data_IF_152545718412
#
_entry.id   IF_152545718412
#
_cell.length_a   1.000
_cell.length_b   1.000
_cell.length_c   1.000
_cell.angle_alpha   90.00
_cell.angle_beta   90.00
_cell.angle_gamma   90.00
#
_symmetry.space_group_name_H-M   'P 1'
#
loop_
_entity.id
_entity.type
_entity.pdbx_description
1 polymer ?
#
# COMPACT_ATOMS: atom_id res chain seq x y z
N UNK A 1 -4.72 -0.05 -19.30
CA UNK A 1 -5.50 0.31 -17.54
C UNK A 1 -4.21 -0.20 -16.46
N UNK A 2 -3.94 0.02 -15.59
CA UNK A 2 -2.89 -0.74 -14.81
C UNK A 2 -3.90 -1.28 -14.00
N UNK A 3 -3.26 -2.72 -13.89
CA UNK A 3 -4.05 -3.76 -12.53
C UNK A 3 -3.18 -3.95 -11.54
N UNK A 4 -3.39 -3.79 -10.42
CA UNK A 4 -3.49 -4.39 -8.90
C UNK A 4 -3.95 -5.57 -8.20
N UNK A 5 -2.66 -6.24 -8.00
CA UNK A 5 -2.68 -8.11 -7.40
C UNK A 5 -3.13 -7.15 -5.89
N UNK A 6 -4.65 -7.28 -5.46
CA UNK A 6 -5.83 -6.90 -4.86
C UNK A 6 -5.34 -7.81 -3.55
N UNK A 7 -5.11 -9.28 -3.83
CA UNK A 7 -5.00 -10.43 -3.46
C UNK A 7 -3.83 -10.79 -2.56
N UNK A 8 -2.58 -10.36 -3.10
CA UNK A 8 -1.21 -10.17 -3.12
C UNK A 8 -0.97 -8.70 -2.24
N UNK A 9 -1.11 -7.84 -2.43
CA UNK A 9 -2.01 -6.34 -1.35
C UNK A 9 -2.32 -7.16 0.02
N UNK A 10 -3.14 -7.75 -0.35
CA UNK A 10 -4.04 -7.91 1.21
C UNK A 10 -3.08 -8.79 2.21
N UNK A 11 -2.50 -9.85 1.64
CA UNK A 11 -1.47 -11.07 2.11
C UNK A 11 -0.14 -9.84 2.68
N UNK A 12 0.21 -8.75 1.82
CA UNK A 12 1.22 -8.40 2.25
C UNK A 12 1.13 -7.48 3.87
N UNK A 13 -0.22 -6.70 3.98
CA UNK A 13 -0.74 -5.98 4.33
C UNK A 13 -0.61 -6.76 5.73
N UNK A 14 -1.71 -7.98 5.95
CA UNK A 14 -1.73 -8.76 6.71
C UNK A 14 -0.70 -9.56 7.61
N UNK A 15 0.18 -9.97 6.99
CA UNK A 15 1.32 -10.48 7.28
C UNK A 15 2.23 -9.31 7.86
N UNK A 16 2.53 -8.47 7.29
CA UNK A 16 3.46 -7.33 7.96
C UNK A 16 2.23 -6.40 8.84
N UNK A 17 0.81 -6.36 9.76
CA UNK A 17 0.33 -5.80 10.70
C UNK A 17 1.20 -5.30 11.82
N UNK A 18 1.95 -6.70 12.48
CA UNK A 18 2.79 -6.77 13.20
C UNK A 18 4.02 -5.28 13.74
N UNK A 19 4.36 -4.55 12.41
CA UNK A 19 5.05 -3.41 12.22
C UNK A 19 4.71 -2.33 11.97
N UNK A 20 3.49 -2.45 11.93
CA UNK A 20 2.52 -0.89 12.24
C UNK A 20 2.24 -0.36 13.69
N UNK A 21 2.81 0.63 14.11
CA UNK A 21 3.26 0.55 15.44
C UNK A 21 1.73 0.85 15.84
N UNK A 22 1.12 0.71 17.30
CA UNK A 22 -0.28 1.33 17.86
C UNK A 22 -0.14 2.39 17.81
N UNK A 23 -1.55 2.66 17.79
CA UNK A 23 -2.25 3.90 18.05
C UNK A 23 -2.06 4.30 15.97
N UNK A 24 -1.21 3.97 15.43
CA UNK A 24 -1.10 4.12 13.94
C UNK A 24 -2.20 3.41 12.76
N UNK A 25 -2.38 4.46 12.28
CA UNK A 25 -3.64 4.06 10.98
C UNK A 25 -2.83 2.65 9.70
N UNK A 26 -3.48 1.81 9.78
CA UNK A 26 -2.67 0.79 9.33
C UNK A 26 -2.62 1.17 7.19
N UNK A 27 -3.56 2.20 7.01
CA UNK A 27 -3.24 2.47 5.86
C UNK A 27 -2.79 3.59 5.57
N UNK A 28 -2.70 4.56 5.98
CA UNK A 28 -1.34 5.73 5.88
C UNK A 28 -0.29 4.72 6.49
N UNK A 29 0.49 3.83 7.34
CA UNK A 29 1.65 3.19 7.69
C UNK A 29 2.02 2.95 6.39
N UNK A 30 1.25 1.97 5.36
CA UNK A 30 1.46 1.12 3.89
C UNK A 30 1.53 1.95 2.79
N UNK A 31 0.39 3.16 3.01
CA UNK A 31 0.76 4.17 2.43
C UNK A 31 2.03 5.05 1.85
N UNK A 32 2.56 4.81 3.31
CA UNK A 32 3.80 5.69 3.83
C UNK A 32 5.27 4.80 2.99
N UNK A 33 4.85 3.40 3.80
CA UNK A 33 5.94 2.29 3.03
C UNK A 33 5.69 2.47 1.66
N UNK A 34 4.70 3.09 0.65
CA UNK A 34 4.84 3.12 -1.02
C UNK A 34 5.64 4.11 -1.26
N UNK A 35 5.48 5.19 -0.32
CA UNK A 35 6.15 6.32 -1.01
C UNK A 35 7.98 6.53 -0.48
N UNK A 36 8.02 5.96 0.61
CA UNK A 36 9.46 5.43 0.89
C UNK A 36 9.89 4.74 -0.56
N UNK A 37 9.45 3.75 -0.91
CA UNK A 37 10.22 2.81 -1.90
C UNK A 37 8.71 2.60 -3.02
N UNK A 38 8.36 2.99 -3.60
CA UNK A 38 7.56 2.76 -5.00
C UNK A 38 7.98 1.73 -5.82
N UNK A 39 8.77 1.53 -6.38
CA UNK A 39 9.52 0.90 -6.74
C UNK A 39 9.55 -1.00 -6.64
N UNK A 40 9.89 -0.85 -4.88
CA UNK A 40 9.66 -2.12 -4.05
C UNK A 40 8.08 -2.68 -4.23
N UNK A 41 7.24 -1.93 -4.75
CA UNK A 41 5.73 -2.18 -4.68
C UNK A 41 5.53 -2.70 -6.81
N UNK A 42 6.90 -3.21 -6.93
CA UNK A 42 6.39 -3.04 -8.51
C UNK A 42 6.00 -4.45 -8.79
N UNK A 43 5.58 -5.38 -7.75
CA UNK A 43 5.44 -6.89 -7.85
C UNK A 43 3.69 -7.31 -7.30
N UNK A 44 3.19 -5.98 -6.93
CA UNK A 44 1.66 -6.07 -6.67
C UNK A 44 1.06 -5.65 -8.07
N UNK A 45 1.90 -4.96 -9.32
CA UNK A 45 1.15 -4.12 -10.24
C UNK A 45 1.53 -5.33 -11.44
N UNK A 46 0.42 -5.90 -12.25
CA UNK A 46 0.80 -6.87 -13.31
C UNK A 46 1.51 -5.86 -14.61
N UNK A 47 1.51 -4.35 -14.28
CA UNK A 47 2.27 -3.88 -15.93
C UNK A 47 3.05 -2.99 -15.29
N UNK A 48 4.27 -2.67 -16.19
CA UNK A 48 5.38 -1.41 -15.92
C UNK A 48 6.40 -1.30 -14.24
N UNK A 49 7.39 -1.29 -14.41
CA UNK A 49 8.05 -0.69 -13.26
C UNK A 49 7.85 0.84 -13.07
N UNK A 50 7.62 0.98 -11.84
CA UNK A 50 7.62 2.65 -11.25
C UNK A 50 8.80 3.78 -11.89
N UNK A 51 9.51 3.45 -12.29
CA UNK A 51 10.72 3.63 -12.61
C UNK A 51 10.51 4.52 -14.43
N UNK A 52 9.48 3.52 -14.94
CA UNK A 52 9.24 3.77 -16.47
C UNK A 52 8.30 4.18 -16.47
N UNK A 53 7.27 4.27 -15.86
CA UNK A 53 6.19 4.75 -15.56
C UNK A 53 5.94 6.04 -15.73
N UNK A 54 4.87 6.47 -16.68
CA UNK A 54 5.13 8.51 -17.05
C UNK A 54 4.08 8.68 -15.31
N UNK A 55 4.49 10.44 -15.18
CA UNK A 55 3.66 10.43 -14.50
C UNK A 55 2.26 10.81 -13.98
N UNK A 56 1.29 10.82 -15.50
CA UNK A 56 0.03 10.24 -15.58
C UNK A 56 -0.13 8.67 -14.68
N UNK A 57 0.60 8.00 -15.39
CA UNK A 57 0.36 6.37 -14.57
C UNK A 57 0.82 6.20 -13.39
N UNK A 58 1.74 6.88 -12.75
CA UNK A 58 2.06 6.67 -11.53
C UNK A 58 1.33 7.59 -10.37
N UNK A 59 0.71 8.79 -10.91
CA UNK A 59 -0.93 9.36 -10.41
C UNK A 59 -2.09 7.88 -10.68
N UNK A 60 -1.81 7.41 -11.71
CA UNK A 60 -3.01 6.58 -11.72
C UNK A 60 -2.95 5.19 -10.62
N UNK A 61 -1.47 4.97 -10.63
CA UNK A 61 -1.27 3.69 -9.61
C UNK A 61 -1.16 4.14 -8.24
N UNK A 62 -1.10 4.89 -7.40
CA UNK A 62 -1.46 6.05 -6.12
C UNK A 62 -2.61 5.66 -6.02
N UNK A 63 -3.54 6.69 -7.15
CA UNK A 63 -5.04 6.31 -6.92
C UNK A 63 -5.40 4.90 -6.49
N UNK A 64 -4.88 4.27 -7.28
CA UNK A 64 -5.58 2.53 -7.39
C UNK A 64 -5.22 1.76 -6.06
N UNK A 65 -3.71 1.90 -5.26
CA UNK A 65 -3.42 1.71 -3.92
C UNK A 65 -3.65 2.39 -2.92
N UNK A 66 -4.43 3.74 -2.77
CA UNK A 66 -5.04 4.46 -1.80
C UNK A 66 -6.71 4.03 -1.88
N UNK A 67 -6.86 3.80 -2.95
CA UNK A 67 -8.39 2.95 -3.32
C UNK A 67 -8.32 1.60 -2.18
N UNK A 68 -6.83 0.68 -2.85
CA UNK A 68 -7.43 -0.87 -2.63
C UNK A 68 -7.04 -0.68 -0.82
N UNK A 69 -6.20 0.42 -0.40
CA UNK A 69 -5.61 0.76 1.02
C UNK A 69 -7.04 0.99 1.88
N UNK A 70 -8.31 1.63 1.69
CA UNK A 70 -8.90 2.15 2.14
C UNK A 70 -9.91 1.01 2.68
N UNK A 71 -9.83 -0.15 2.58
CA UNK A 71 -10.18 -1.37 3.66
C UNK A 71 -9.44 -1.46 4.52
N UNK A 72 -8.09 -0.68 5.27
CA UNK A 72 -8.07 -1.22 6.05
C UNK A 72 -7.17 0.86 6.67
N UNK A 73 -8.17 1.48 6.56
CA UNK A 73 -8.63 2.74 7.12
C UNK A 73 -9.11 2.32 9.16
N UNK A 74 -8.19 2.06 9.56
CA UNK A 74 -8.34 1.40 11.08
C UNK A 74 -6.53 1.78 11.52
N UNK A 75 -6.91 1.82 13.08
CA UNK A 75 -5.78 2.01 13.70
C UNK A 75 -5.37 0.69 14.62
N UNK A 76 -4.04 0.67 14.34
CA UNK A 76 -4.06 -1.15 15.31
C UNK A 76 -4.18 -0.39 17.15
N UNK A 77 -4.56 -1.56 17.58
CA UNK A 77 -5.41 -1.29 18.87
C UNK A 77 -3.94 -0.32 20.07
N UNK A 78 -4.40 0.10 20.59
CA UNK A 78 -3.43 0.18 21.81
C UNK A 78 -3.92 -0.28 22.47
N UNK A 79 -3.42 -1.37 23.58
CA UNK A 79 -3.87 -1.87 24.57
C UNK A 79 -2.76 -0.87 25.78
N UNK A 80 -4.26 -0.31 26.31
CA UNK A 80 -4.09 0.62 27.49
C UNK A 80 -3.66 -0.84 28.65
N UNK A 81 -2.85 -0.29 29.13
CA UNK A 81 -2.17 -1.21 30.77
C UNK A 81 -2.85 -0.54 31.78
#
# INVERSE_FOLDING_TARGET
MQELDKQALDVMVFSNLAKVPFGVNIKEYFFDEFHNSPAGWDNFFKAGSWNELSEAERNERESLLNEALAKFDLKRAVFDR
#
